data_IF_987048708841
#
_entry.id   IF_987048708841
#
_cell.length_a   1.000
_cell.length_b   1.000
_cell.length_c   1.000
_cell.angle_alpha   90.00
_cell.angle_beta   90.00
_cell.angle_gamma   90.00
#
_symmetry.space_group_name_H-M   'P 1'
#
loop_
_entity.id
_entity.type
_entity.pdbx_description
1 polymer ?
#
# COMPACT_ATOMS: atom_id res chain seq x y z
N UNK A 1 -3.68 11.26 51.96
CA UNK A 1 -4.45 10.21 51.29
C UNK A 1 -4.16 10.75 49.67
N UNK A 2 -4.87 12.37 49.23
CA UNK A 2 -5.64 13.11 48.14
C UNK A 2 -4.07 12.87 47.28
N UNK A 3 -3.02 12.62 47.79
CA UNK A 3 -1.39 12.46 46.79
C UNK A 3 -1.87 11.00 46.20
N UNK A 4 -2.08 10.46 47.05
CA UNK A 4 -2.31 8.45 46.33
C UNK A 4 -3.22 8.57 44.90
N UNK A 5 -4.31 9.18 45.94
CA UNK A 5 -5.93 9.10 44.84
C UNK A 5 -5.05 9.78 43.61
N UNK A 6 -4.30 10.73 43.58
CA UNK A 6 -3.96 11.29 41.99
C UNK A 6 -2.84 10.90 41.86
N UNK A 7 -1.91 10.29 42.40
CA UNK A 7 -0.85 9.23 41.53
C UNK A 7 -2.00 8.29 41.02
N UNK A 8 -2.84 7.47 41.56
CA UNK A 8 -3.32 6.40 40.95
C UNK A 8 -4.28 6.87 39.73
N UNK A 9 -4.89 8.11 39.73
CA UNK A 9 -5.46 7.69 38.61
C UNK A 9 -5.06 8.97 37.69
N UNK A 10 -3.52 9.65 37.87
CA UNK A 10 -2.76 9.33 36.63
C UNK A 10 -2.02 8.29 35.79
N UNK A 11 -1.99 7.22 36.93
CA UNK A 11 -1.31 6.22 36.36
C UNK A 11 -2.66 5.22 35.14
N UNK A 12 -3.93 5.40 35.67
CA UNK A 12 -4.83 4.75 35.48
C UNK A 12 -5.35 5.77 33.52
N UNK A 13 -5.29 7.01 33.93
CA UNK A 13 -4.62 7.49 33.06
C UNK A 13 -4.23 7.32 31.65
N UNK A 14 -2.92 7.09 32.05
CA UNK A 14 -1.93 7.17 31.00
C UNK A 14 -1.84 5.79 30.31
N UNK A 15 -2.01 4.76 31.45
CA UNK A 15 -2.63 2.81 31.00
C UNK A 15 -3.86 3.25 30.07
N UNK A 16 -4.73 4.31 30.18
CA UNK A 16 -6.02 4.21 28.98
C UNK A 16 -5.27 4.68 27.47
N UNK A 17 -4.75 5.73 27.84
CA UNK A 17 -4.08 6.51 26.25
C UNK A 17 -3.02 5.54 26.17
N UNK A 18 -2.55 4.72 26.29
CA UNK A 18 -1.47 3.66 26.28
C UNK A 18 -2.64 2.47 25.09
N UNK A 19 -3.29 1.87 26.30
CA UNK A 19 -4.20 1.04 25.20
C UNK A 19 -4.88 1.83 23.96
N UNK A 20 -5.56 3.11 23.84
CA UNK A 20 -5.95 3.64 22.89
C UNK A 20 -4.71 4.13 21.82
N UNK A 21 -3.61 4.38 22.04
CA UNK A 21 -2.44 4.27 21.37
C UNK A 21 -2.03 3.38 20.56
N UNK A 22 -1.95 1.59 21.36
CA UNK A 22 -1.91 0.47 20.14
C UNK A 22 -2.80 0.03 19.31
N UNK A 23 -4.16 0.25 20.52
CA UNK A 23 -5.46 -0.34 19.51
C UNK A 23 -5.54 0.69 18.33
N UNK A 24 -5.57 1.67 18.18
CA UNK A 24 -5.74 2.71 17.02
C UNK A 24 -4.53 3.07 15.77
N UNK A 25 -3.28 2.91 16.43
CA UNK A 25 -2.21 2.28 15.43
C UNK A 25 -2.13 1.57 14.36
N UNK A 26 -2.09 2.06 13.26
CA UNK A 26 -2.20 1.57 12.07
C UNK A 26 -1.35 0.14 12.07
N UNK A 27 -2.41 -0.84 11.56
CA UNK A 27 -1.62 -2.77 11.63
C UNK A 27 -0.76 -2.57 9.87
N UNK A 28 0.54 -3.30 9.24
CA UNK A 28 1.11 -3.03 8.61
C UNK A 28 0.98 -4.35 8.41
N UNK A 29 1.16 -5.52 7.47
CA UNK A 29 0.97 -6.73 7.09
C UNK A 29 1.66 -7.55 6.29
N UNK A 30 2.51 -8.01 5.67
CA UNK A 30 3.24 -8.51 4.47
C UNK A 30 2.73 -9.67 4.47
N UNK A 31 1.68 -9.37 2.91
CA UNK A 31 1.35 -10.24 2.15
C UNK A 31 1.89 -11.23 0.91
N UNK A 32 3.28 -10.25 0.99
CA UNK A 32 3.99 -11.34 -0.31
C UNK A 32 4.17 -13.13 0.02
N UNK A 33 4.02 -13.42 1.09
CA UNK A 33 4.21 -15.01 1.20
C UNK A 33 2.36 -15.94 0.47
N UNK A 34 1.45 -14.57 0.39
CA UNK A 34 0.36 -15.43 -0.65
C UNK A 34 0.76 -16.03 -1.84
N UNK A 35 0.41 -17.36 -2.01
CA UNK A 35 0.36 -17.81 -3.37
C UNK A 35 -0.01 -16.98 -4.60
N UNK A 36 -1.57 -16.63 -4.66
CA UNK A 36 -1.65 -15.80 -5.54
C UNK A 36 -0.61 -14.42 -5.80
N UNK A 37 0.67 -14.00 -4.74
CA UNK A 37 1.31 -12.71 -5.19
C UNK A 37 3.01 -13.23 -5.10
N UNK A 38 3.12 -14.69 -4.90
CA UNK A 38 4.35 -14.90 -4.96
C UNK A 38 4.92 -14.92 -6.68
N UNK A 39 3.87 -15.27 -7.36
CA UNK A 39 4.09 -15.48 -9.24
C UNK A 39 4.66 -13.93 -9.61
N UNK A 40 4.21 -12.89 -9.32
CA UNK A 40 5.04 -11.79 -9.55
C UNK A 40 6.11 -11.28 -9.02
N UNK A 41 6.52 -11.98 -7.62
CA UNK A 41 7.85 -11.20 -6.64
C UNK A 41 9.11 -11.56 -7.50
N UNK A 42 10.39 -10.35 -7.33
CA UNK A 42 11.05 -10.51 -7.70
C UNK A 42 11.12 -10.60 -9.35
N UNK A 43 10.34 -10.81 -9.98
CA UNK A 43 10.66 -11.30 -11.35
C UNK A 43 10.08 -9.87 -12.59
N UNK A 44 10.97 -9.67 -13.35
CA UNK A 44 10.50 -8.73 -14.22
C UNK A 44 8.78 -8.45 -14.72
N UNK A 45 8.34 -7.48 -14.11
CA UNK A 45 6.73 -7.23 -14.99
C UNK A 45 7.16 -6.07 -16.24
N UNK A 46 5.87 -6.23 -17.17
CA UNK A 46 5.92 -5.37 -18.08
C UNK A 46 4.71 -4.62 -17.76
N UNK A 47 4.63 -3.29 -17.96
CA UNK A 47 3.58 -2.22 -18.29
C UNK A 47 2.89 -2.72 -19.12
N UNK A 48 0.99 -3.23 -18.83
CA UNK A 48 1.15 -2.92 -20.13
C UNK A 48 0.33 -1.55 -20.78
N UNK A 49 0.06 -0.49 -19.17
CA UNK A 49 -0.54 0.65 -20.08
C UNK A 49 0.48 1.70 -19.24
N UNK A 50 0.72 3.26 -19.64
CA UNK A 50 1.32 3.89 -19.43
C UNK A 50 1.15 4.86 -17.37
N UNK A 51 2.03 4.57 -16.97
CA UNK A 51 2.18 4.58 -15.79
C UNK A 51 2.80 6.09 -15.76
N UNK A 52 1.66 6.69 -14.10
CA UNK A 52 2.31 8.01 -13.49
C UNK A 52 3.07 7.94 -12.80
N UNK A 53 3.66 8.31 -12.22
CA UNK A 53 4.82 8.44 -11.15
C UNK A 53 5.07 9.72 -10.29
N UNK A 54 3.85 9.29 -9.25
CA UNK A 54 3.65 11.08 -8.54
C UNK A 54 5.21 11.08 -7.01
N UNK A 55 5.33 12.40 -6.61
CA UNK A 55 5.19 12.51 -5.48
C UNK A 55 4.57 12.54 -4.51
N UNK A 56 4.29 11.72 -3.77
CA UNK A 56 3.27 12.34 -2.75
C UNK A 56 4.11 12.80 -1.56
N UNK A 57 3.20 13.88 -1.34
CA UNK A 57 3.81 14.37 -0.25
C UNK A 57 3.70 13.54 1.65
N UNK A 58 4.61 13.38 2.26
CA UNK A 58 4.88 12.11 3.19
C UNK A 58 3.69 12.23 4.01
N UNK A 59 2.69 11.40 4.13
CA UNK A 59 1.41 11.49 5.36
C UNK A 59 2.08 9.82 5.62
N UNK A 60 1.62 9.69 7.00
CA UNK A 60 1.50 8.55 7.58
C UNK A 60 0.95 7.26 6.88
N UNK A 61 0.94 6.92 5.92
CA UNK A 61 0.46 6.38 5.26
C UNK A 61 0.92 5.80 3.57
N UNK A 62 2.48 6.16 3.64
CA UNK A 62 3.07 5.74 2.67
C UNK A 62 4.52 5.34 2.69
N UNK A 63 4.52 4.02 2.34
CA UNK A 63 6.00 3.07 2.07
C UNK A 63 6.99 3.56 1.20
N UNK A 64 6.63 4.40 0.13
CA UNK A 64 7.51 5.57 -0.12
C UNK A 64 6.95 6.51 -1.33
N UNK A 65 7.94 7.53 -1.31
CA UNK A 65 7.61 9.28 -1.11
C UNK A 65 7.07 8.74 -2.77
N UNK A 66 7.36 7.63 -3.38
CA UNK A 66 6.68 7.72 -5.22
C UNK A 66 5.90 6.96 -5.29
N UNK A 67 4.67 7.25 -5.86
CA UNK A 67 3.40 6.56 -5.72
C UNK A 67 3.42 6.35 -7.45
N UNK A 68 3.18 5.16 -7.87
CA UNK A 68 2.62 4.81 -9.09
C UNK A 68 1.26 4.85 -9.19
N UNK A 69 0.77 5.06 -10.40
CA UNK A 69 -0.75 5.36 -10.49
C UNK A 69 -1.17 5.20 -12.54
N UNK A 70 -2.22 5.02 -12.96
CA UNK A 70 -2.93 5.35 -14.30
C UNK A 70 -3.53 6.69 -14.60
N UNK A 71 -3.66 6.99 -13.43
CA UNK A 71 -4.47 8.36 -13.34
C UNK A 71 -3.50 9.34 -13.02
N UNK A 72 -4.31 10.48 -13.87
CA UNK A 72 -3.57 12.25 -13.55
C UNK A 72 -4.17 12.34 -11.89
N UNK A 73 -3.04 13.06 -11.09
CA UNK A 73 -3.62 13.58 -9.51
C UNK A 73 -3.14 14.71 -9.87
N UNK A 74 -3.54 15.97 -9.56
CA UNK A 74 -3.83 17.05 -9.99
C UNK A 74 -2.67 17.90 -8.68
N UNK A 75 -2.84 17.11 -7.75
CA UNK A 75 -2.66 17.57 -6.05
C UNK A 75 -1.23 17.15 -6.11
N UNK A 76 -0.40 16.74 -6.76
CA UNK A 76 0.84 15.90 -6.19
C UNK A 76 1.77 15.80 -7.46
N UNK A 77 2.67 16.69 -7.51
CA UNK A 77 4.25 16.75 -7.87
C UNK A 77 4.82 15.57 -9.10
N UNK A 78 4.03 15.74 -10.35
CA UNK A 78 4.84 14.84 -11.03
C UNK A 78 6.24 14.20 -11.29
N UNK A 79 6.67 13.17 -11.40
CA UNK A 79 8.44 12.70 -11.82
C UNK A 79 8.80 12.02 -12.72
N UNK A 80 7.79 11.23 -12.94
CA UNK A 80 7.80 10.38 -14.05
C UNK A 80 6.80 9.80 -14.68
N UNK A 81 6.73 9.84 -16.37
CA UNK A 81 5.79 9.15 -17.05
C UNK A 81 6.46 8.15 -17.52
N UNK A 82 5.84 6.66 -17.43
CA UNK A 82 6.40 5.73 -17.60
C UNK A 82 5.43 5.34 -18.90
N UNK A 83 6.40 5.00 -20.00
CA UNK A 83 5.02 4.38 -20.98
C UNK A 83 5.38 2.85 -20.63
N UNK A 84 3.83 2.64 -21.71
CA UNK A 84 3.65 1.19 -21.50
C UNK A 84 5.01 0.40 -22.18
N UNK A 85 5.19 -0.74 -21.71
CA UNK A 85 6.57 -1.51 -22.39
C UNK A 85 7.16 -1.42 -20.71
N UNK A 86 7.45 -0.38 -19.82
CA UNK A 86 7.90 -0.70 -19.01
C UNK A 86 8.34 -1.72 -17.99
N UNK A 87 10.09 -2.33 -17.50
CA UNK A 87 10.21 -3.19 -16.66
C UNK A 87 10.12 -2.46 -15.54
N UNK A 88 9.34 -3.42 -14.26
CA UNK A 88 9.11 -3.01 -13.39
C UNK A 88 9.29 -4.01 -12.64
N UNK A 89 9.95 -3.86 -11.33
CA UNK A 89 10.07 -5.27 -10.13
C UNK A 89 8.76 -5.04 -9.02
N UNK A 90 8.11 -6.29 -8.51
CA UNK A 90 7.79 -5.90 -7.08
C UNK A 90 8.59 -6.50 -6.43
N UNK A 91 8.57 -5.99 -4.96
CA UNK A 91 9.19 -6.69 -4.47
C UNK A 91 8.46 -7.59 -2.98
N UNK A 92 7.36 -6.57 -2.89
CA UNK A 92 6.81 -7.14 -1.49
C UNK A 92 5.21 -6.53 -1.58
N UNK A 93 3.75 -7.13 -1.25
CA UNK A 93 2.61 -6.87 -0.81
C UNK A 93 2.81 -6.69 0.20
N UNK A 94 2.28 -5.49 0.79
CA UNK A 94 1.57 -4.94 2.11
C UNK A 94 0.49 -4.67 1.92
N UNK A 95 -0.67 -5.20 3.21
CA UNK A 95 -1.73 -4.64 3.52
C UNK A 95 -1.59 -3.04 4.37
N UNK A 96 -2.08 -2.59 4.76
CA UNK A 96 -2.35 -1.22 5.51
C UNK A 96 -3.61 -1.27 6.35
N UNK A 97 -3.64 -0.93 7.35
CA UNK A 97 -5.03 -1.03 7.68
C UNK A 97 -5.38 0.12 8.66
N UNK A 98 -6.01 0.91 8.46
CA UNK A 98 -6.27 2.04 9.48
C UNK A 98 -6.95 2.00 10.55
N UNK A 99 -6.47 1.59 11.66
CA UNK A 99 -7.50 1.16 12.88
C UNK A 99 -7.79 2.27 13.45
N UNK A 100 -7.61 3.49 13.06
CA UNK A 100 -8.16 4.96 13.52
C UNK A 100 -9.38 5.38 12.72
N UNK A 101 -10.16 5.68 12.75
CA UNK A 101 -11.16 6.46 11.89
C UNK A 101 -11.73 5.27 10.56
N UNK A 102 -11.03 5.14 9.88
CA UNK A 102 -12.28 4.64 8.65
C UNK A 102 -12.14 3.05 9.22
N UNK A 103 -11.37 2.21 9.28
CA UNK A 103 -11.20 1.11 9.18
C UNK A 103 -10.99 0.70 7.95
N UNK A 104 -10.64 1.18 7.18
CA UNK A 104 -10.11 0.59 5.43
C UNK A 104 -8.74 0.37 5.67
N UNK A 105 -9.12 -1.03 5.05
CA UNK A 105 -7.68 -2.00 4.74
C UNK A 105 -7.22 -1.95 2.95
N UNK A 106 -5.99 -1.09 2.63
CA UNK A 106 -5.71 -1.30 1.66
C UNK A 106 -4.50 -1.81 0.77
N UNK A 107 -4.28 -2.82 0.11
CA UNK A 107 -3.28 -3.59 -0.27
C UNK A 107 -2.07 -2.78 -1.43
N UNK A 108 -1.02 -2.68 -1.39
CA UNK A 108 0.25 -1.77 -1.50
C UNK A 108 0.90 -3.10 -2.34
N UNK A 109 0.94 -2.78 -3.69
CA UNK A 109 2.66 -3.52 -4.48
C UNK A 109 3.24 -2.56 -4.06
N UNK A 110 4.52 -2.59 -3.86
CA UNK A 110 6.06 -2.20 -3.64
C UNK A 110 6.95 -2.65 -4.20
N UNK A 111 7.41 -1.92 -5.36
CA UNK A 111 8.43 -2.65 -6.74
C UNK A 111 9.37 -1.27 -6.68
N UNK A 112 10.27 -1.66 -7.82
CA UNK A 112 10.90 -0.53 -8.50
C UNK A 112 10.94 -0.47 -9.92
N UNK A 113 11.09 0.25 -10.70
CA UNK A 113 11.56 0.65 -11.96
C UNK A 113 12.74 1.28 -12.40
N UNK A 114 13.11 0.93 -13.72
CA UNK A 114 14.70 1.64 -13.98
C UNK A 114 14.09 2.68 -14.98
N UNK A 115 14.82 3.89 -14.49
CA UNK A 115 15.06 5.11 -15.55
C UNK A 115 15.67 4.95 -16.64
N UNK A 116 16.15 5.48 -17.44
CA UNK A 116 16.59 5.76 -18.50
C UNK A 116 18.13 5.70 -18.85
N UNK A 117 18.45 6.59 -17.52
CA UNK A 117 20.13 6.57 -17.06
C UNK A 117 20.26 5.21 -16.25
N UNK A 118 19.91 4.31 -15.97
CA UNK A 118 19.74 2.86 -15.49
C UNK A 118 19.83 3.15 -13.59
N UNK A 119 18.87 4.40 -13.81
CA UNK A 119 18.99 4.29 -11.56
C UNK A 119 17.54 3.22 -11.61
N UNK A 120 17.73 2.59 -10.65
CA UNK A 120 16.40 2.49 -9.53
C UNK A 120 15.12 3.16 -8.83
N UNK A 121 14.32 3.43 -9.00
CA UNK A 121 13.16 4.21 -8.50
C UNK A 121 12.48 3.05 -7.95
N UNK A 122 12.42 3.34 -6.83
CA UNK A 122 11.55 2.44 -6.17
C UNK A 122 9.49 3.44 -6.33
N UNK A 123 9.12 2.70 -6.27
CA UNK A 123 7.57 3.11 -5.81
C UNK A 123 6.26 2.10 -5.41
N UNK A 124 5.39 2.52 -4.52
CA UNK A 124 4.32 1.94 -4.51
C UNK A 124 3.23 2.11 -5.42
N UNK A 125 2.57 1.01 -5.23
CA UNK A 125 0.90 1.10 -5.97
C UNK A 125 0.05 0.91 -5.22
N UNK A 126 -1.16 1.70 -5.10
CA UNK A 126 -2.65 1.19 -4.61
C UNK A 126 -2.70 0.04 -5.30
N UNK A 127 -3.52 -1.19 -5.16
CA UNK A 127 -4.05 -2.12 -5.66
C UNK A 127 -5.49 -1.96 -5.49
N UNK A 128 -6.16 -1.55 -4.04
CA UNK A 128 -7.27 -0.92 -3.38
C UNK A 128 -7.98 -0.14 -4.37
N UNK A 129 -7.06 0.90 -4.74
CA UNK A 129 -7.83 2.23 -5.42
C UNK A 129 -9.14 2.09 -6.07
N UNK A 130 -9.25 0.63 -7.15
CA UNK A 130 -10.57 1.41 -7.64
C UNK A 130 -11.51 0.89 -6.96
N UNK A 131 -11.58 0.28 -5.71
CA UNK A 131 -12.60 0.01 -4.93
C UNK A 131 -12.01 0.15 -3.25
N UNK A 132 -12.42 1.51 -2.88
CA UNK A 132 -12.13 1.93 -1.06
C UNK A 132 -12.64 0.51 -0.27
N UNK A 133 -12.24 -0.35 0.38
CA UNK A 133 -12.75 -1.51 0.37
C UNK A 133 -12.93 -0.72 2.18
N UNK A 134 -14.18 -1.25 2.93
CA UNK A 134 -14.51 -1.07 4.34
C UNK A 134 -13.84 -2.49 4.85
N UNK A 135 -13.29 -2.76 5.88
CA UNK A 135 -13.23 -4.30 5.92
C UNK A 135 -11.91 -5.00 5.42
N UNK A 136 -11.45 -6.30 5.30
CA UNK A 136 -10.93 -6.98 4.87
C UNK A 136 -10.53 -6.83 3.20
N UNK A 137 -9.84 -7.45 2.81
CA UNK A 137 -9.81 -7.56 0.93
C UNK A 137 -9.96 -8.73 0.46
N UNK A 138 -11.02 -8.66 -0.40
CA UNK A 138 -11.28 -9.67 -0.98
C UNK A 138 -10.28 -9.95 -2.00
N UNK A 139 -9.56 -10.32 -2.28
CA UNK A 139 -8.56 -10.89 -2.97
C UNK A 139 -9.18 -11.17 -5.02
N UNK A 140 -10.50 -11.63 -4.49
CA UNK A 140 -11.14 -12.37 -5.96
C UNK A 140 -11.58 -11.08 -7.10
N UNK A 141 -12.47 -10.04 -5.76
CA UNK A 141 -12.30 -8.88 -6.56
C UNK A 141 -11.70 -7.45 -6.44
N UNK A 142 -10.31 -7.83 -6.47
CA UNK A 142 -9.87 -6.46 -7.01
C UNK A 142 -9.84 -6.33 -8.47
N UNK A 143 -9.54 -4.98 -9.43
CA UNK A 143 -9.05 -4.94 -10.11
C UNK A 143 -7.78 -5.61 -10.60
N UNK A 144 -7.75 -5.73 -12.31
CA UNK A 144 -6.59 -6.42 -12.87
C UNK A 144 -5.45 -4.86 -12.44
N UNK A 145 -4.36 -5.34 -12.20
CA UNK A 145 -3.13 -4.35 -11.90
C UNK A 145 -2.46 -3.98 -13.16
N UNK A 146 -1.95 -2.41 -13.24
CA UNK A 146 -0.87 -1.84 -14.48
C UNK A 146 -0.26 -2.75 -15.27
N UNK A 147 0.49 -4.15 -14.21
CA UNK A 147 1.04 -4.83 -15.33
C UNK A 147 0.71 -6.21 -15.81
N UNK A 148 -1.09 -6.13 -15.36
CA UNK A 148 -1.51 -7.67 -15.93
C UNK A 148 -2.73 -6.93 -17.48
N UNK A 149 -2.69 -8.20 -18.29
CA UNK A 149 -3.69 -7.56 -19.64
C UNK A 149 -5.34 -7.56 -19.13
N UNK A 150 -6.32 -6.77 -20.21
CA UNK A 150 -7.04 -6.57 -19.48
C UNK A 150 -8.31 -7.71 -19.66
N UNK A 151 -8.66 -8.47 -19.03
CA UNK A 151 -9.05 -10.12 -19.04
C UNK A 151 -8.75 -11.45 -18.59
N UNK A 152 -6.91 -10.93 -17.96
CA UNK A 152 -6.79 -11.77 -17.08
C UNK A 152 -7.36 -11.82 -15.70
N UNK A 153 -7.87 -13.09 -14.94
CA UNK A 153 -8.77 -12.95 -14.03
C UNK A 153 -7.61 -12.64 -13.11
N UNK A 154 -8.38 -12.45 -11.99
CA UNK A 154 -7.73 -12.00 -10.39
C UNK A 154 -7.51 -12.95 -9.78
N UNK A 155 -6.12 -13.40 -10.01
CA UNK A 155 -5.36 -14.50 -9.14
C UNK A 155 -6.54 -15.62 -9.05
N UNK A 156 -6.35 -16.50 -9.48
CA UNK A 156 -6.84 -18.22 -9.44
C UNK A 156 -6.14 -18.44 -8.40
N UNK A 157 -7.01 -18.50 -7.14
CA UNK A 157 -6.53 -19.13 -5.87
C UNK A 157 -6.95 -20.92 -6.54
N UNK A 158 -5.92 -21.80 -7.28
CA UNK A 158 -6.35 -22.90 -6.73
C UNK A 158 -5.78 -23.81 -5.93
N UNK A 159 -6.85 -24.02 -4.73
CA UNK A 159 -6.53 -24.99 -3.82
C UNK A 159 -6.76 -26.40 -3.86
#
# INVERSE_FOLDING_TARGET
MLKYILLAALILFVLIIGVFYIALAPTIRNQSGIPAFKQWIGKPLILQHPGLVYIHPKGNYSFYPQVLTERRNGGYQLAYELPAGTVITIRSFKTYKNNAGSGSTSLYALGDFLTTDGKKVPFEYDWTYRKSIFGDIDMEKLPPAIWQKTGETQVDNDF
#
